data_IF_220088248225
#
_entry.id   IF_220088248225
#
_cell.length_a   1.000
_cell.length_b   1.000
_cell.length_c   1.000
_cell.angle_alpha   90.00
_cell.angle_beta   90.00
_cell.angle_gamma   90.00
#
_symmetry.space_group_name_H-M   'P 1'
#
loop_
_entity.id
_entity.type
_entity.pdbx_description
1 polymer ?
#
# COMPACT_ATOMS: atom_id res chain seq x y z
N UNK A 1 -17.22 -30.65 24.42
CA UNK A 1 -16.15 -30.76 23.30
C UNK A 1 -15.56 -29.26 23.62
N UNK A 2 -14.57 -28.95 23.38
CA UNK A 2 -13.53 -27.89 23.76
C UNK A 2 -13.08 -27.04 22.02
N UNK A 3 -13.46 -26.42 21.97
CA UNK A 3 -13.57 -25.65 20.93
C UNK A 3 -12.15 -25.48 20.52
N UNK A 4 -11.67 -25.74 18.91
CA UNK A 4 -10.60 -25.54 18.31
C UNK A 4 -10.02 -24.35 18.61
N UNK A 5 -9.37 -23.78 19.84
CA UNK A 5 -8.49 -22.68 19.48
C UNK A 5 -7.60 -22.28 18.27
N UNK A 6 -8.60 -21.56 17.07
CA UNK A 6 -7.56 -21.20 15.86
C UNK A 6 -6.79 -19.86 16.19
N UNK A 7 -5.44 -20.54 16.64
CA UNK A 7 -4.46 -19.82 16.75
C UNK A 7 -3.58 -19.88 15.59
N UNK A 8 -3.41 -18.06 15.43
CA UNK A 8 -3.30 -17.23 14.49
C UNK A 8 -1.73 -17.39 14.25
N UNK A 9 -1.16 -18.59 13.34
CA UNK A 9 0.29 -18.72 12.92
C UNK A 9 0.73 -17.07 12.70
N UNK A 10 2.17 -17.37 13.10
CA UNK A 10 3.42 -16.28 12.99
C UNK A 10 3.02 -15.54 11.64
N UNK A 11 3.10 -16.63 10.68
CA UNK A 11 2.83 -16.48 8.90
C UNK A 11 1.61 -16.04 8.49
N UNK A 12 0.67 -16.21 9.11
CA UNK A 12 -1.24 -15.30 9.52
C UNK A 12 -0.71 -14.26 9.53
N UNK A 13 -0.25 -13.75 10.56
CA UNK A 13 0.03 -12.64 11.21
C UNK A 13 0.63 -11.56 10.00
N UNK A 14 1.85 -12.05 10.01
CA UNK A 14 2.48 -11.51 9.21
C UNK A 14 2.15 -11.45 7.23
N UNK A 15 1.38 -12.21 6.84
CA UNK A 15 0.74 -11.85 6.02
C UNK A 15 -0.73 -11.05 5.96
N UNK A 16 -1.23 -10.65 7.20
CA UNK A 16 -2.21 -9.65 7.67
C UNK A 16 -1.56 -8.59 7.75
N UNK A 17 -0.09 -7.96 8.31
CA UNK A 17 0.47 -7.24 8.30
C UNK A 17 0.69 -6.48 7.03
N UNK A 18 1.36 -7.15 6.26
CA UNK A 18 1.72 -7.27 4.73
C UNK A 18 0.38 -6.74 4.10
N UNK A 19 -0.68 -6.99 3.95
CA UNK A 19 -1.71 -6.45 3.63
C UNK A 19 -2.21 -5.14 4.29
N UNK A 20 -2.06 -5.03 4.89
CA UNK A 20 -2.53 -3.72 5.88
C UNK A 20 -1.69 -2.63 5.25
N UNK A 21 -0.25 -3.24 5.24
CA UNK A 21 0.66 -2.58 4.83
C UNK A 21 0.87 -1.52 3.07
N UNK A 22 0.14 -2.73 2.33
CA UNK A 22 0.06 -2.34 0.93
C UNK A 22 -1.19 -1.33 0.96
N UNK A 23 -2.21 -1.70 1.38
CA UNK A 23 -3.16 -1.19 1.51
C UNK A 23 -3.27 0.33 2.07
N UNK A 24 -2.66 0.47 3.18
CA UNK A 24 -1.98 1.85 3.46
C UNK A 24 -1.22 2.58 2.36
N UNK A 25 -0.48 1.79 1.59
CA UNK A 25 0.79 2.69 0.45
C UNK A 25 -0.21 3.09 -0.69
N UNK A 26 -1.26 2.23 -0.42
CA UNK A 26 -2.21 2.56 -2.01
C UNK A 26 -2.97 3.64 -1.66
N UNK A 27 -3.75 3.83 -0.77
CA UNK A 27 -4.48 4.36 -0.50
C UNK A 27 -3.51 6.56 0.17
N UNK A 28 -2.17 6.16 0.36
CA UNK A 28 -1.39 7.10 0.42
C UNK A 28 -0.85 7.59 -1.39
N UNK A 29 -0.88 6.69 -1.93
CA UNK A 29 -0.21 7.26 -3.34
C UNK A 29 -1.55 7.86 -3.98
N UNK A 30 -3.04 6.86 -3.98
CA UNK A 30 -4.03 8.00 -4.07
C UNK A 30 -4.51 9.22 -4.33
N UNK A 31 -3.93 9.53 -2.76
CA UNK A 31 -4.76 10.79 -1.78
C UNK A 31 -3.28 11.86 -2.68
N UNK A 32 -2.13 11.26 -2.71
CA UNK A 32 -1.09 12.24 -3.23
C UNK A 32 -1.61 12.49 -4.49
N UNK A 33 -1.76 11.33 -5.51
CA UNK A 33 -2.39 11.64 -6.75
C UNK A 33 -3.24 12.78 -7.10
N UNK A 34 -4.36 12.30 -6.49
CA UNK A 34 -4.86 13.22 -6.15
C UNK A 34 -4.61 14.96 -6.10
N UNK A 35 -3.77 15.16 -5.23
CA UNK A 35 -2.94 16.69 -5.08
C UNK A 35 -2.52 17.26 -5.97
N UNK A 36 -1.77 15.68 -6.48
CA UNK A 36 -0.64 16.19 -7.78
C UNK A 36 -1.46 16.73 -8.55
N UNK A 37 -2.67 16.22 -9.02
CA UNK A 37 -3.60 16.13 -10.14
C UNK A 37 -4.44 17.73 -10.35
N UNK A 38 -5.05 18.00 -8.68
CA UNK A 38 -4.97 19.06 -8.76
C UNK A 38 -4.37 20.55 -8.95
N UNK A 39 -3.15 20.02 -8.74
CA UNK A 39 -2.49 21.45 -9.27
C UNK A 39 -1.48 21.02 -10.63
N UNK A 40 -1.85 20.52 -10.95
CA UNK A 40 -1.23 20.44 -13.08
C UNK A 40 0.14 20.34 -12.84
N UNK A 41 0.42 19.55 -11.42
CA UNK A 41 2.46 19.23 -11.19
C UNK A 41 3.00 19.12 -12.30
N UNK A 42 2.77 18.00 -13.49
CA UNK A 42 3.19 17.11 -14.35
C UNK A 42 3.53 15.79 -13.43
N UNK A 43 3.14 15.28 -12.07
CA UNK A 43 3.92 14.78 -11.61
C UNK A 43 3.03 13.54 -11.32
N UNK A 44 3.12 12.36 -11.05
CA UNK A 44 2.31 11.23 -10.80
C UNK A 44 2.81 10.55 -9.30
N UNK A 45 2.11 10.02 -8.56
CA UNK A 45 1.98 9.25 -7.33
C UNK A 45 2.04 7.81 -7.52
N UNK A 46 2.58 6.95 -7.20
CA UNK A 46 2.22 5.74 -8.03
C UNK A 46 2.97 4.61 -6.62
N UNK A 47 2.07 3.81 -6.48
CA UNK A 47 1.90 2.84 -4.79
C UNK A 47 3.17 2.17 -6.03
N UNK A 48 4.12 1.05 -5.47
CA UNK A 48 5.22 0.67 -5.92
C UNK A 48 4.93 -0.96 -4.88
N UNK A 49 4.58 -2.19 -5.20
CA UNK A 49 4.33 -3.54 -4.42
C UNK A 49 5.29 -4.20 -5.29
N UNK A 50 6.24 -4.87 -4.74
CA UNK A 50 7.41 -5.66 -4.95
C UNK A 50 7.98 -6.50 -4.34
N UNK A 51 7.50 -7.78 -3.92
CA UNK A 51 7.82 -8.67 -2.97
C UNK A 51 7.29 -8.19 -1.52
N UNK A 52 8.54 -7.58 -1.20
CA UNK A 52 8.56 -7.36 0.37
C UNK A 52 8.92 -5.46 0.07
N UNK A 53 8.73 -4.90 -1.21
CA UNK A 53 9.18 -3.39 -1.37
C UNK A 53 8.03 -3.10 -1.16
N UNK A 54 6.77 -2.09 -0.33
CA UNK A 54 5.92 -1.70 0.10
C UNK A 54 6.31 0.12 -0.11
N UNK A 55 6.13 0.82 -0.86
CA UNK A 55 6.45 2.09 -0.61
C UNK A 55 5.39 3.07 -2.21
N UNK A 56 5.06 4.53 -1.32
CA UNK A 56 4.60 5.76 -2.47
C UNK A 56 6.16 5.69 -2.99
N UNK A 57 6.24 6.43 -4.58
CA UNK A 57 6.97 7.27 -5.58
C UNK A 57 6.16 8.09 -6.06
N UNK A 58 7.06 9.30 -6.22
CA UNK A 58 6.38 10.22 -7.12
C UNK A 58 7.45 10.34 -8.17
N UNK A 59 6.55 10.10 -9.68
CA UNK A 59 7.49 10.29 -10.82
C UNK A 59 6.76 11.45 -12.03
N UNK A 60 8.08 11.67 -12.56
CA UNK A 60 7.77 13.22 -13.71
C UNK A 60 7.05 11.82 -14.61
N UNK A 61 5.73 13.02 -14.85
CA UNK A 61 5.06 12.08 -16.37
C UNK A 61 4.82 13.50 -17.42
N UNK A 62 5.91 12.94 -18.32
CA UNK A 62 6.24 13.73 -19.53
C UNK A 62 5.08 14.22 -20.01
N UNK A 63 4.42 15.98 -20.30
CA UNK A 63 3.62 15.86 -20.51
C UNK A 63 3.36 16.05 -22.89
#
# INVERSE_FOLDING_TARGET
MKQPNSEMTVEDAARVLRAQTEERVRACSEDLQAVLAKHNCGLAAVAIIEGDRVRSEVRIVPQ
#
